data_IF_946576159538
#
_entry.id   IF_946576159538
#
_cell.length_a   1.000
_cell.length_b   1.000
_cell.length_c   1.000
_cell.angle_alpha   90.00
_cell.angle_beta   90.00
_cell.angle_gamma   90.00
#
_symmetry.space_group_name_H-M   'P 1'
#
loop_
_entity.id
_entity.type
_entity.pdbx_description
1 polymer ?
#
# COMPACT_ATOMS: atom_id res chain seq x y z
N UNK A 1 -15.10 3.16 40.30
CA UNK A 1 -13.95 3.56 39.28
C UNK A 1 -12.64 2.41 39.52
N UNK A 2 -12.22 2.49 38.53
CA UNK A 2 -11.04 1.19 38.70
C UNK A 2 -10.43 1.63 37.67
N UNK A 3 -9.26 1.68 37.67
CA UNK A 3 -7.92 2.12 36.70
C UNK A 3 -6.98 0.44 36.57
N UNK A 4 -7.08 0.35 35.36
CA UNK A 4 -6.32 -0.66 35.05
C UNK A 4 -4.91 -0.12 33.56
N UNK A 5 -3.76 -0.75 34.00
CA UNK A 5 -3.47 -0.95 32.98
C UNK A 5 -3.07 -1.67 31.37
N UNK A 6 -2.65 -1.53 30.45
CA UNK A 6 -2.62 -2.06 29.59
C UNK A 6 -1.63 -1.98 28.33
N UNK A 7 -1.19 -2.95 28.25
CA UNK A 7 0.45 -3.03 27.02
C UNK A 7 0.08 -3.00 25.59
N UNK A 8 0.28 -2.08 25.25
CA UNK A 8 -0.69 -1.61 24.00
C UNK A 8 0.79 -1.32 22.98
N UNK A 9 1.07 -2.32 21.73
CA UNK A 9 1.94 -1.32 20.92
C UNK A 9 2.35 -0.10 20.03
N UNK A 10 3.46 0.57 20.90
CA UNK A 10 3.08 2.26 20.56
C UNK A 10 3.23 2.46 18.98
N UNK A 11 3.77 1.52 18.17
CA UNK A 11 3.00 1.60 16.38
C UNK A 11 2.26 1.81 16.37
N UNK A 12 0.95 1.19 17.16
CA UNK A 12 -0.57 1.13 16.53
C UNK A 12 -1.34 2.47 17.69
N UNK A 13 -0.64 2.45 18.04
CA UNK A 13 -1.27 4.56 19.26
C UNK A 13 -1.87 5.06 18.39
N UNK A 14 -1.17 5.51 17.07
CA UNK A 14 -1.60 6.96 16.09
C UNK A 14 -2.45 5.69 15.47
N UNK A 15 -2.78 5.31 14.91
CA UNK A 15 -4.06 4.55 14.50
C UNK A 15 -5.39 4.17 15.25
N UNK A 16 -5.06 3.63 16.41
CA UNK A 16 -5.93 3.92 17.97
C UNK A 16 -6.92 5.02 17.79
N UNK A 17 -5.77 5.99 18.27
CA UNK A 17 -6.12 7.32 18.64
C UNK A 17 -7.04 8.54 17.17
N UNK A 18 -6.30 7.93 16.13
CA UNK A 18 -6.87 8.27 14.79
C UNK A 18 -7.17 9.74 14.62
N UNK A 19 -7.05 10.36 13.36
CA UNK A 19 -7.17 11.58 13.00
C UNK A 19 -7.81 12.38 14.05
N UNK A 20 -7.13 13.73 14.52
CA UNK A 20 -7.60 14.29 15.95
C UNK A 20 -8.50 13.76 17.23
N UNK A 21 -7.88 12.95 17.20
CA UNK A 21 -8.60 12.00 18.22
C UNK A 21 -9.77 11.69 18.33
N UNK A 22 -10.33 11.48 16.84
CA UNK A 22 -12.01 11.14 16.73
C UNK A 22 -12.24 9.58 16.84
N UNK A 23 -11.10 8.29 16.93
CA UNK A 23 -11.13 7.05 16.70
C UNK A 23 -11.59 6.65 18.33
N UNK A 24 -10.35 7.28 18.85
CA UNK A 24 -10.55 7.08 20.67
C UNK A 24 -11.34 7.91 21.49
N UNK A 25 -11.86 9.02 20.77
CA UNK A 25 -12.99 9.75 21.27
C UNK A 25 -14.37 8.85 21.22
N UNK A 26 -14.46 8.07 20.08
CA UNK A 26 -15.76 7.37 19.96
C UNK A 26 -16.02 6.25 21.23
N UNK A 27 -14.38 5.39 20.64
CA UNK A 27 -14.02 3.93 22.03
C UNK A 27 -15.15 4.67 23.57
N UNK A 28 -14.42 5.96 24.16
CA UNK A 28 -14.42 6.34 24.93
C UNK A 28 -15.70 7.12 25.33
N UNK A 29 -16.55 7.42 24.25
CA UNK A 29 -17.88 7.51 24.68
C UNK A 29 -19.06 6.13 24.63
N UNK A 30 -18.45 5.44 23.94
CA UNK A 30 -19.53 4.06 23.67
C UNK A 30 -19.35 3.03 24.92
N UNK A 31 -17.84 3.11 25.79
CA UNK A 31 -17.49 2.45 26.27
C UNK A 31 -17.60 3.14 27.79
N UNK A 32 -18.17 4.90 27.85
CA UNK A 32 -17.89 5.56 28.89
C UNK A 32 -16.73 5.52 29.89
N UNK A 33 -15.63 5.55 28.76
CA UNK A 33 -14.28 5.34 29.76
C UNK A 33 -12.86 6.30 29.74
N UNK A 34 -11.95 6.57 30.71
CA UNK A 34 -11.26 7.45 29.93
C UNK A 34 -9.75 6.79 30.07
N UNK A 35 -9.37 7.27 29.03
CA UNK A 35 -8.02 6.48 28.09
C UNK A 35 -7.01 7.64 28.25
N UNK A 36 -6.04 7.08 28.92
CA UNK A 36 -4.87 7.93 28.45
C UNK A 36 -3.97 7.41 28.53
N UNK A 37 -2.89 7.83 27.36
CA UNK A 37 -1.72 6.83 26.54
C UNK A 37 -0.98 7.88 26.92
N UNK A 38 0.35 6.97 27.36
CA UNK A 38 1.87 7.19 27.70
C UNK A 38 2.19 8.35 26.91
N UNK A 39 2.99 9.30 27.81
CA UNK A 39 3.67 11.10 27.18
C UNK A 39 4.60 9.98 26.18
N UNK A 40 5.36 10.93 24.85
CA UNK A 40 6.18 10.44 24.22
C UNK A 40 8.06 10.70 25.13
N UNK A 41 8.21 9.49 25.64
CA UNK A 41 9.55 9.67 26.33
C UNK A 41 9.25 9.03 27.88
N UNK A 42 8.21 8.39 28.10
CA UNK A 42 8.20 7.58 29.49
C UNK A 42 8.68 6.38 29.27
N UNK A 43 9.09 5.76 30.35
CA UNK A 43 10.23 4.70 30.89
C UNK A 43 9.53 3.41 29.62
N UNK A 44 7.90 3.25 30.00
CA UNK A 44 6.90 2.32 29.23
C UNK A 44 6.41 2.77 28.70
N UNK A 45 7.02 3.08 26.89
CA UNK A 45 5.69 3.92 25.55
C UNK A 45 4.52 3.17 25.66
N UNK A 46 4.66 1.55 25.73
CA UNK A 46 3.84 0.70 25.92
C UNK A 46 2.30 0.04 26.58
N UNK A 47 2.60 1.62 28.35
CA UNK A 47 1.60 1.35 28.56
C UNK A 47 0.42 2.18 28.71
N UNK A 48 -0.59 1.74 28.35
CA UNK A 48 -1.94 2.67 28.42
C UNK A 48 -2.94 2.55 29.60
N UNK A 49 -3.15 4.02 30.40
CA UNK A 49 -3.81 3.09 31.43
C UNK A 49 -5.33 3.49 30.90
N UNK A 50 -6.47 2.56 31.48
CA UNK A 50 -7.67 2.98 31.30
C UNK A 50 -8.63 2.76 32.30
N UNK A 51 -9.42 4.02 32.66
CA UNK A 51 -9.93 4.31 33.78
C UNK A 51 -11.57 4.47 33.80
N UNK A 52 -12.42 3.61 34.65
CA UNK A 52 -14.29 3.69 34.50
C UNK A 52 -14.51 3.01 35.41
N UNK A 53 -15.84 2.18 35.18
CA UNK A 53 -16.29 1.58 35.60
C UNK A 53 -15.85 -0.25 34.95
N UNK A 54 -16.01 -1.15 36.08
CA UNK A 54 -14.89 -2.52 35.47
C UNK A 54 -15.68 -2.88 34.69
N UNK A 55 -16.73 -3.00 34.86
CA UNK A 55 -17.61 -4.04 33.37
C UNK A 55 -17.21 -3.39 32.11
N UNK A 56 -17.07 -2.04 32.30
CA UNK A 56 -16.86 -1.10 30.85
C UNK A 56 -15.58 -1.21 30.43
N UNK A 57 -14.54 -1.31 31.70
CA UNK A 57 -13.29 -1.20 31.64
C UNK A 57 -12.87 -2.22 31.04
N UNK A 58 -13.51 -3.55 31.22
CA UNK A 58 -12.95 -5.11 30.95
C UNK A 58 -13.40 -5.12 29.43
N UNK A 59 -14.76 -4.62 29.09
CA UNK A 59 -14.94 -4.28 27.65
C UNK A 59 -14.19 -3.63 26.28
N UNK A 60 -14.01 -2.68 27.20
CA UNK A 60 -13.11 -1.42 26.21
C UNK A 60 -11.30 -1.88 26.30
N UNK A 61 -10.88 -2.56 26.93
CA UNK A 61 -9.77 -3.43 26.93
C UNK A 61 -9.93 -4.46 25.72
N UNK A 62 -10.73 -5.26 25.80
CA UNK A 62 -11.07 -6.40 24.75
C UNK A 62 -11.16 -5.67 23.17
N UNK A 63 -11.58 -4.73 23.24
CA UNK A 63 -12.13 -4.13 22.01
C UNK A 63 -10.98 -3.36 21.61
N UNK A 64 -9.83 -2.89 22.55
CA UNK A 64 -8.29 -1.77 21.84
C UNK A 64 -7.53 -2.95 21.61
N UNK A 65 -7.62 -4.44 22.79
CA UNK A 65 -6.77 -5.33 21.86
C UNK A 65 -6.76 -6.36 20.76
N UNK A 66 -8.57 -6.20 20.03
CA UNK A 66 -8.89 -6.81 18.78
C UNK A 66 -8.13 -5.74 17.44
N UNK A 67 -8.25 -4.23 18.35
CA UNK A 67 -7.81 -3.25 17.05
C UNK A 67 -6.24 -3.51 16.60
N UNK A 68 -5.65 -3.40 18.19
CA UNK A 68 -4.50 -3.35 18.44
C UNK A 68 -3.77 -4.70 16.95
N UNK A 69 -4.36 -6.05 17.18
CA UNK A 69 -4.02 -7.27 16.59
C UNK A 69 -4.33 -6.88 14.97
N UNK A 70 -5.47 -6.19 15.00
CA UNK A 70 -6.23 -5.93 13.20
C UNK A 70 -4.69 -5.08 12.72
N UNK A 71 -4.48 -4.04 13.51
CA UNK A 71 -3.93 -2.62 12.70
C UNK A 71 -2.26 -3.12 12.60
N UNK A 72 -2.15 -4.27 13.68
CA UNK A 72 -0.53 -4.65 13.57
C UNK A 72 -0.75 -5.99 12.13
N UNK A 73 -1.43 -6.38 12.03
CA UNK A 73 -1.61 -7.67 11.01
C UNK A 73 -1.36 -6.63 9.53
N UNK A 74 -1.99 -5.20 9.92
CA UNK A 74 -2.34 -4.08 8.41
C UNK A 74 -0.73 -3.44 7.96
N UNK A 75 0.25 -3.60 9.47
CA UNK A 75 1.32 -2.46 9.40
C UNK A 75 2.62 -3.55 8.77
N UNK A 76 2.08 -5.37 9.25
CA UNK A 76 3.08 -5.65 8.72
C UNK A 76 2.93 -6.33 7.39
N UNK A 77 1.69 -6.20 6.78
CA UNK A 77 1.30 -6.51 5.36
C UNK A 77 1.51 -5.53 4.52
N UNK A 78 1.52 -4.44 5.04
CA UNK A 78 1.85 -3.24 4.57
C UNK A 78 3.71 -3.01 4.13
N UNK A 79 4.30 -3.32 5.10
CA UNK A 79 5.69 -3.47 5.20
C UNK A 79 6.16 -4.36 4.53
N UNK A 80 5.52 -5.90 3.90
CA UNK A 80 5.86 -6.85 3.14
C UNK A 80 5.67 -6.22 2.10
N UNK A 81 4.44 -5.87 1.81
CA UNK A 81 3.93 -5.32 0.16
C UNK A 81 4.85 -3.82 -0.12
N UNK A 82 5.39 -3.40 0.54
CA UNK A 82 6.73 -2.57 0.51
C UNK A 82 7.40 -2.85 -0.08
N UNK A 83 8.30 -3.85 0.82
CA UNK A 83 9.90 -4.57 0.34
C UNK A 83 9.54 -5.11 -1.25
N UNK A 84 8.46 -6.13 -1.28
CA UNK A 84 8.02 -6.84 -2.91
C UNK A 84 7.83 -5.68 -3.89
N UNK A 85 7.04 -4.43 -3.76
CA UNK A 85 6.66 -3.36 -4.65
C UNK A 85 8.22 -2.35 -4.64
N UNK A 86 9.38 -2.12 -3.85
CA UNK A 86 10.32 -1.60 -4.16
C UNK A 86 11.31 -2.66 -5.21
N UNK A 87 11.44 -1.92 -6.49
CA UNK A 87 12.62 -2.77 -7.06
C UNK A 87 13.84 -2.55 -6.57
N UNK A 88 14.74 -3.50 -6.64
CA UNK A 88 15.91 -3.56 -6.31
C UNK A 88 16.58 -2.62 -6.45
N UNK A 89 16.89 -1.42 -5.44
CA UNK A 89 17.81 0.06 -5.40
C UNK A 89 18.68 -1.01 -6.48
N UNK A 90 19.42 -1.07 -7.36
CA UNK A 90 20.26 -1.02 -8.10
C UNK A 90 21.15 0.06 -7.72
N UNK A 91 22.20 0.00 -7.28
CA UNK A 91 23.27 1.61 -7.06
C UNK A 91 23.83 1.90 -8.03
N UNK A 92 23.31 2.36 -8.98
CA UNK A 92 24.15 2.80 -10.34
C UNK A 92 23.80 4.27 -10.11
N UNK A 93 25.37 4.56 -9.48
CA UNK A 93 25.57 6.14 -9.89
C UNK A 93 24.95 6.37 -11.14
N UNK A 94 25.02 7.72 -11.21
CA UNK A 94 23.98 8.34 -12.38
C UNK A 94 25.26 8.08 -13.29
N UNK A 95 24.76 7.10 -14.34
CA UNK A 95 25.65 7.50 -15.58
C UNK A 95 24.26 7.61 -16.31
N UNK A 96 24.81 8.53 -17.70
CA UNK A 96 23.51 8.71 -18.68
C UNK A 96 22.95 7.67 -19.62
N UNK A 97 21.77 6.91 -19.25
CA UNK A 97 21.35 5.84 -19.87
C UNK A 97 21.47 6.12 -21.11
N UNK A 98 22.40 5.13 -22.12
CA UNK A 98 22.49 4.92 -23.39
C UNK A 98 22.05 3.60 -23.60
N UNK A 99 20.51 3.31 -23.94
CA UNK A 99 19.61 2.62 -24.28
C UNK A 99 20.27 1.05 -24.25
N UNK A 100 20.26 0.12 -23.83
CA UNK A 100 20.74 -0.86 -24.31
C UNK A 100 19.73 -1.73 -25.84
N UNK A 101 19.83 -1.90 -27.00
CA UNK A 101 19.87 -2.21 -27.65
C UNK A 101 20.49 -3.67 -28.29
N UNK A 102 19.40 -4.69 -27.94
CA UNK A 102 19.92 -6.19 -28.32
C UNK A 102 19.06 -6.73 -29.87
N UNK A 103 20.44 -6.30 -30.67
CA UNK A 103 20.14 -6.49 -32.25
C UNK A 103 20.56 -7.99 -32.47
N UNK A 104 20.64 -8.63 -32.18
CA UNK A 104 20.57 -10.48 -32.65
C UNK A 104 20.10 -11.39 -31.58
N UNK A 105 18.88 -10.90 -31.07
CA UNK A 105 18.01 -11.90 -30.52
C UNK A 105 17.49 -13.08 -31.57
N UNK A 106 17.97 -14.60 -31.37
CA UNK A 106 17.35 -15.58 -32.40
C UNK A 106 16.04 -15.31 -32.23
N UNK A 107 15.27 -14.69 -31.87
CA UNK A 107 13.79 -14.20 -32.11
C UNK A 107 13.67 -13.53 -33.63
N UNK A 108 14.69 -12.39 -33.66
CA UNK A 108 14.90 -11.61 -35.09
C UNK A 108 15.59 -12.29 -36.32
N UNK A 109 16.00 -13.58 -36.26
CA UNK A 109 17.06 -14.08 -37.26
C UNK A 109 15.95 -14.61 -38.66
N UNK A 110 14.90 -14.44 -38.23
CA UNK A 110 14.01 -15.03 -39.42
C UNK A 110 12.94 -13.62 -40.27
N UNK A 111 13.13 -12.46 -39.78
CA UNK A 111 12.54 -11.31 -40.07
C UNK A 111 13.14 -10.68 -40.72
N UNK A 112 13.30 -10.66 -42.71
CA UNK A 112 14.01 -9.72 -43.37
C UNK A 112 13.29 -8.18 -43.37
N UNK A 113 12.39 -8.47 -42.26
CA UNK A 113 11.70 -7.23 -42.04
C UNK A 113 11.99 -6.14 -40.89
N UNK A 114 12.85 -5.31 -41.33
CA UNK A 114 13.49 -4.30 -39.79
C UNK A 114 11.97 -3.90 -39.14
N UNK A 115 12.17 -3.96 -38.41
CA UNK A 115 11.35 -3.58 -36.85
C UNK A 115 10.42 -2.85 -37.05
N UNK A 116 8.86 -2.40 -37.10
CA UNK A 116 8.05 -1.98 -37.53
C UNK A 116 8.63 -0.34 -36.88
N UNK A 117 8.59 0.87 -37.97
CA UNK A 117 8.48 2.07 -37.20
C UNK A 117 8.02 2.41 -36.39
N UNK A 118 7.43 2.71 -35.01
CA UNK A 118 6.75 2.69 -33.89
C UNK A 118 6.48 4.23 -33.58
N UNK A 119 7.43 5.06 -34.42
CA UNK A 119 7.08 7.08 -34.61
C UNK A 119 6.08 7.08 -35.42
N UNK A 120 6.41 5.40 -37.16
CA UNK A 120 5.62 6.16 -37.75
C UNK A 120 3.52 5.79 -37.58
N UNK A 121 2.81 7.06 -38.02
CA UNK A 121 1.77 7.09 -37.56
C UNK A 121 0.97 6.18 -39.01
N UNK A 122 1.67 5.74 -39.82
CA UNK A 122 0.95 5.09 -41.12
C UNK A 122 1.06 3.92 -40.62
N UNK A 123 2.05 3.19 -39.70
CA UNK A 123 2.38 1.74 -39.16
C UNK A 123 1.26 1.71 -37.87
N UNK A 124 1.14 2.54 -37.30
CA UNK A 124 0.37 2.40 -35.88
C UNK A 124 -0.40 3.24 -35.76
N UNK A 125 -1.91 3.04 -36.25
CA UNK A 125 -2.88 4.04 -35.88
C UNK A 125 -3.20 4.61 -34.79
N UNK A 126 -3.42 5.59 -34.16
CA UNK A 126 -3.42 5.77 -32.76
C UNK A 126 -4.73 5.84 -33.11
N UNK A 127 -4.76 5.31 -31.75
CA UNK A 127 -6.56 4.62 -31.73
C UNK A 127 -7.39 6.09 -31.30
N UNK A 128 -7.67 7.09 -31.91
CA UNK A 128 -8.29 8.34 -31.69
C UNK A 128 -8.41 9.12 -33.61
N UNK A 129 -7.67 9.04 -33.97
CA UNK A 129 -7.72 9.16 -35.74
C UNK A 129 -9.27 8.68 -36.81
N UNK A 130 -9.96 9.12 -37.25
CA UNK A 130 -10.82 8.47 -38.13
C UNK A 130 -10.20 8.76 -39.20
N UNK A 131 -9.67 7.28 -40.03
CA UNK A 131 -9.07 7.23 -41.33
C UNK A 131 -10.17 6.17 -41.87
N UNK A 132 -11.15 6.30 -42.70
CA UNK A 132 -12.22 5.55 -43.48
C UNK A 132 -11.90 3.91 -44.04
N UNK A 133 -12.63 3.24 -43.78
CA UNK A 133 -12.34 1.73 -44.04
C UNK A 133 -11.97 1.25 -45.74
N UNK A 134 -10.99 0.97 -46.04
CA UNK A 134 -10.43 0.30 -47.46
C UNK A 134 -10.98 -1.08 -46.93
N UNK A 135 -12.21 -1.50 -47.49
CA UNK A 135 -12.38 -2.95 -47.50
C UNK A 135 -11.37 -3.83 -48.46
N UNK A 136 -10.79 -4.85 -47.79
CA UNK A 136 -10.65 -5.88 -48.64
C UNK A 136 -11.32 -7.03 -47.99
N UNK A 137 -11.75 -7.99 -47.73
CA UNK A 137 -12.32 -9.38 -47.33
C UNK A 137 -11.58 -10.19 -47.17
N UNK A 138 -10.92 -10.76 -45.97
CA UNK A 138 -9.75 -11.62 -45.72
C UNK A 138 -10.26 -13.08 -45.87
N UNK A 139 -10.24 -13.65 -47.11
CA UNK A 139 -9.76 -14.88 -47.26
C UNK A 139 -8.97 -15.51 -48.72
N UNK A 140 -9.04 -16.55 -48.41
CA UNK A 140 -7.65 -17.28 -49.36
C UNK A 140 -7.96 -17.41 -51.21
N UNK A 141 -6.89 -16.82 -51.80
CA UNK A 141 -7.23 -17.25 -53.44
C UNK A 141 -6.80 -18.56 -53.52
N UNK A 142 -7.58 -19.26 -54.33
CA UNK A 142 -6.74 -20.78 -54.88
C UNK A 142 -5.78 -20.49 -55.89
#
# INVERSE_FOLDING_TARGET
MVSEDVALDHRVHARIIGARGKAIRKIMDEFKVDIRFPQSGAPDPNCVTVTGLPENVEEAIDHILNLEEEYLADVVDSEVLQVYMKPPAHEESRAPSKGFVVRDAPWTASSSEKAPDMSSSEEFPSFGAQVAPKTLPWGPKR
#
